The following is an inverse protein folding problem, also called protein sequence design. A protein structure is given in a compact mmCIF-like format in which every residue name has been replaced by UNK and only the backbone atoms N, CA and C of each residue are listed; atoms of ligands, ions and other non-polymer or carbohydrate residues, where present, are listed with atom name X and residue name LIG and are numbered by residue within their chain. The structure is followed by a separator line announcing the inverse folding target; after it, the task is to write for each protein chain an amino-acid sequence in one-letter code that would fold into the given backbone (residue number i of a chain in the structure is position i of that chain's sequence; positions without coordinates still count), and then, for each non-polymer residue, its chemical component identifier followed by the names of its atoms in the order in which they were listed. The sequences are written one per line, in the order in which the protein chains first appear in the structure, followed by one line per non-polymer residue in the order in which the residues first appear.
data_IF_639860511781
#
_entry.id   IF_639860511781
#
_cell.length_a   1.000
_cell.length_b   1.000
_cell.length_c   1.000
_cell.angle_alpha   90.00
_cell.angle_beta   90.00
_cell.angle_gamma   90.00
#
_symmetry.space_group_name_H-M   'P 1'
#
loop_
_entity.id
_entity.type
_entity.pdbx_description
1 polymer ?
#
# COMPACT_ATOMS: atom_id res chain seq x y z
N UNK A 1 -18.11 12.97 -11.96
CA UNK A 1 -18.03 12.15 -10.88
C UNK A 1 -17.47 12.37 -9.62
N UNK A 2 -18.37 12.11 -8.51
CA UNK A 2 -17.86 12.07 -7.19
C UNK A 2 -16.71 10.93 -6.90
N UNK A 3 -15.59 10.46 -6.54
CA UNK A 3 -14.88 9.46 -6.42
C UNK A 3 -14.37 9.50 -4.72
N UNK A 4 -14.80 8.62 -3.71
CA UNK A 4 -14.03 8.44 -2.84
C UNK A 4 -12.92 7.71 -2.78
N UNK A 5 -11.45 8.14 -2.43
CA UNK A 5 -10.20 7.04 -2.27
C UNK A 5 -9.71 7.00 -0.72
N UNK A 6 -8.69 6.11 -0.02
CA UNK A 6 -7.94 5.99 0.81
C UNK A 6 -7.19 5.76 0.59
N UNK A 7 -6.01 6.46 0.22
CA UNK A 7 -4.87 6.30 -0.13
C UNK A 7 -3.25 6.13 1.40
N UNK A 8 -3.91 6.38 2.36
CA UNK A 8 -3.09 5.61 3.41
C UNK A 8 -3.75 4.74 4.44
N UNK A 9 -3.40 3.59 3.94
CA UNK A 9 -3.32 2.47 4.50
C UNK A 9 -2.41 1.52 4.93
N UNK A 10 -2.60 0.65 5.93
CA UNK A 10 -1.55 -0.16 6.35
C UNK A 10 -2.39 -1.96 5.95
N UNK A 11 -1.56 -2.76 5.29
CA UNK A 11 -1.62 -4.04 5.58
C UNK A 11 -1.29 -4.79 6.70
N UNK A 12 -1.46 -5.96 6.95
CA UNK A 12 -1.69 -7.04 8.19
C UNK A 12 0.14 -7.09 8.63
N UNK A 13 1.04 -6.97 8.00
CA UNK A 13 2.44 -6.49 7.67
C UNK A 13 3.44 -5.33 8.60
N UNK A 14 2.18 -4.57 8.94
CA UNK A 14 2.48 -3.37 9.73
C UNK A 14 2.68 -3.40 11.33
N UNK A 15 3.03 -2.81 11.87
CA UNK A 15 2.32 -3.11 13.52
C UNK A 15 1.35 -2.50 13.47
N UNK A 16 0.76 -2.94 15.04
CA UNK A 16 -0.36 -2.38 14.86
C UNK A 16 -1.45 -2.67 14.42
N UNK A 17 -1.56 -3.19 13.65
CA UNK A 17 -2.72 -3.66 12.36
C UNK A 17 -3.41 -4.80 12.30
N UNK A 18 -4.59 -5.24 11.94
CA UNK A 18 -4.92 -5.93 12.27
C UNK A 18 -4.96 -7.12 10.96
N UNK A 19 -4.73 -8.05 12.04
CA UNK A 19 -4.24 -9.41 10.84
C UNK A 19 -4.57 -9.91 9.80
N UNK A 20 -6.18 -9.51 9.73
CA UNK A 20 -7.40 -9.57 8.70
C UNK A 20 -7.13 -8.59 7.33
N UNK A 21 -5.81 -7.66 7.63
CA UNK A 21 -5.40 -6.42 6.58
C UNK A 21 -4.88 -7.28 4.97
N UNK A 22 -6.11 -8.83 4.67
CA UNK A 22 -5.65 -8.68 3.28
C UNK A 22 -5.99 -8.12 1.81
N UNK A 23 -5.63 -9.10 1.02
CA UNK A 23 -6.24 -7.39 -0.25
C UNK A 23 -7.82 -8.20 -0.69
N UNK A 24 -8.18 -8.77 0.27
CA UNK A 24 -10.04 -9.83 -0.45
C UNK A 24 -10.24 -9.01 0.47
N UNK A 25 -10.06 -8.91 2.07
CA UNK A 25 -10.85 -7.59 2.99
C UNK A 25 -9.87 -6.64 2.82
N UNK A 26 -9.01 -6.26 2.36
CA UNK A 26 -9.13 -4.75 1.68
C UNK A 26 -10.62 -4.18 0.83
N UNK A 27 -10.46 -5.09 0.10
CA UNK A 27 -11.64 -4.93 -1.47
C UNK A 27 -12.56 -4.88 -0.61
N UNK A 28 -12.73 -6.05 0.06
CA UNK A 28 -14.79 -5.67 1.01
C UNK A 28 -15.02 -5.18 1.98
N UNK A 29 -14.08 -4.46 2.37
CA UNK A 29 -14.45 -3.05 3.23
C UNK A 29 -14.36 -2.20 2.51
N UNK A 30 -13.85 -1.79 1.44
CA UNK A 30 -13.79 -0.59 0.56
C UNK A 30 -14.62 -0.67 -0.13
N UNK A 31 -15.23 -1.95 -0.61
CA UNK A 31 -16.88 -2.15 -1.21
C UNK A 31 -17.85 -1.78 -0.34
N UNK A 32 -18.03 -2.14 0.75
CA UNK A 32 -18.78 -1.90 2.11
C UNK A 32 -19.02 -0.44 2.58
N UNK A 33 -17.71 0.49 2.24
CA UNK A 33 -17.93 1.63 2.76
C UNK A 33 -18.11 2.77 1.63
N UNK A 34 -18.05 2.14 -0.03
CA UNK A 34 -18.16 3.22 -1.25
C UNK A 34 -16.54 3.69 -1.22
N UNK A 35 -15.77 3.14 -1.28
CA UNK A 35 -14.30 4.19 -1.31
C UNK A 35 -14.22 3.35 -2.89
N UNK A 36 -14.00 3.87 -4.06
CA UNK A 36 -13.51 3.73 -5.02
C UNK A 36 -12.15 3.49 -5.18
N UNK A 37 -11.42 3.80 -4.79
CA UNK A 37 -9.92 3.45 -4.87
C UNK A 37 -9.32 3.99 -3.66
N UNK A 38 -8.08 2.71 -3.17
CA UNK A 38 -7.75 2.41 -1.92
C UNK A 38 -6.26 2.27 -2.08
N UNK A 39 -5.51 2.76 -1.70
CA UNK A 39 -3.79 2.42 -1.65
C UNK A 39 -3.96 1.07 -1.24
N UNK A 40 -3.02 -0.02 -2.01
CA UNK A 40 -2.59 -1.37 -0.60
C UNK A 40 -1.57 -0.99 0.08
N UNK A 41 -1.10 0.38 0.67
CA UNK A 41 -0.02 0.42 2.07
C UNK A 41 0.80 -0.54 1.35
N UNK A 42 2.08 -0.67 2.65
CA UNK A 42 3.41 -1.20 2.85
C UNK A 42 3.98 -1.89 1.64
N UNK A 43 4.42 -1.26 0.16
CA UNK A 43 4.87 -2.20 -0.40
C UNK A 43 6.42 -2.03 -0.46
N UNK A 44 7.03 -1.80 0.63
CA UNK A 44 8.29 -2.04 0.88
C UNK A 44 8.54 -3.46 1.67
N UNK A 45 7.56 -3.94 2.38
CA UNK A 45 7.37 -5.45 2.62
C UNK A 45 7.51 -6.76 1.72
N UNK A 46 8.46 -7.19 1.33
CA UNK A 46 8.36 -8.57 0.31
C UNK A 46 7.56 -9.12 -0.16
N UNK A 47 6.43 -10.05 1.59
CA UNK A 47 5.92 -11.13 1.74
C UNK A 47 4.26 -9.94 0.62
N UNK A 48 4.61 -9.09 1.29
CA UNK A 48 3.42 -8.15 1.08
C UNK A 48 3.26 -7.79 0.05
N UNK A 49 4.33 -7.19 -1.22
CA UNK A 49 4.64 -7.10 -2.24
C UNK A 49 4.21 -8.79 -3.45
N UNK A 50 4.79 -9.53 -2.69
CA UNK A 50 4.22 -10.96 -3.85
C UNK A 50 2.95 -11.81 -3.61
N UNK A 51 1.90 -11.01 -2.74
CA UNK A 51 0.65 -11.07 -2.20
C UNK A 51 -0.05 -10.56 -3.25
N UNK A 52 0.30 -9.41 -3.41
CA UNK A 52 0.08 -8.55 -4.28
C UNK A 52 0.01 -8.63 -5.01
N UNK A 53 1.04 -9.17 -6.11
CA UNK A 53 1.35 -9.39 -7.45
C UNK A 53 0.36 -11.06 -8.16
N UNK A 54 0.45 -11.58 -6.59
CA UNK A 54 -0.21 -13.39 -7.18
C UNK A 54 -2.28 -12.93 -7.12
N UNK A 55 -2.40 -12.03 -6.74
CA UNK A 55 -4.01 -11.36 -5.84
C UNK A 55 -4.58 -10.44 -6.73
N UNK A 56 -3.93 -9.52 -7.04
CA UNK A 56 -4.29 -8.18 -8.16
C UNK A 56 -3.68 -8.65 -9.55
N UNK A 57 -4.73 -7.71 -10.54
CA UNK A 57 -3.86 -7.69 -11.86
C UNK A 57 -4.05 -6.31 -12.58
N UNK A 58 -2.81 -5.28 -13.08
CA UNK A 58 -2.91 -4.53 -13.60
C UNK A 58 -4.23 -4.05 -14.59
N UNK A 59 -4.67 -2.50 -14.60
CA UNK A 59 -5.40 -2.06 -15.80
C UNK A 59 -4.94 -1.58 -16.45
N UNK A 60 -3.34 -1.20 -16.56
CA UNK A 60 -2.75 -0.78 -17.67
C UNK A 60 -2.65 1.28 -17.47
N UNK A 61 -2.99 1.87 -16.62
CA UNK A 61 -3.24 2.77 -15.95
C UNK A 61 -2.43 3.32 -14.74
N UNK A 62 -2.23 2.56 -14.43
CA UNK A 62 -1.49 2.42 -12.92
C UNK A 62 -2.59 2.19 -11.78
N UNK A 63 -3.45 1.74 -12.09
CA UNK A 63 -4.54 1.14 -11.09
C UNK A 63 -4.44 -0.68 -11.27
N UNK A 64 -4.88 -1.27 -10.35
CA UNK A 64 -5.11 -2.26 -9.75
C UNK A 64 -6.03 -2.85 -9.87
N UNK A 65 -6.80 -4.14 -9.90
CA UNK A 65 -7.67 -4.73 -9.22
C UNK A 65 -7.98 -5.79 -8.59
N UNK A 66 -8.85 -6.62 -7.74
CA UNK A 66 -8.75 -7.85 -7.56
C UNK A 66 -8.94 -9.05 -8.43
N UNK A 67 -7.92 -9.95 -8.41
CA UNK A 67 -8.27 -11.20 -9.44
C UNK A 67 -9.71 -11.83 -8.88
N UNK A 68 -10.34 -11.82 -9.69
CA UNK A 68 -12.09 -12.78 -10.07
C UNK A 68 -12.20 -13.57 -8.89
N UNK A 69 -11.13 -14.54 -8.91
CA UNK A 69 -10.74 -15.50 -8.25
C UNK A 69 -10.50 -15.32 -6.63
N UNK A 70 -9.99 -14.36 -6.02
CA UNK A 70 -9.96 -13.62 -4.60
C UNK A 70 -10.88 -12.73 -4.43
N UNK A 71 -11.92 -12.80 -4.95
CA UNK A 71 -12.86 -11.66 -4.69
C UNK A 71 -14.23 -12.12 -3.88
N UNK A 72 -14.88 -12.05 -2.51
CA UNK A 72 -15.31 -12.58 -1.50
C UNK A 72 -16.78 -12.54 -2.11
N UNK A 73 -17.36 -13.55 -2.16
CA UNK A 73 -18.55 -13.89 -2.46
C UNK A 73 -19.62 -12.69 -2.09
N UNK A 74 -19.60 -12.48 -0.57
CA UNK A 74 -19.95 -11.60 -0.47
C UNK A 74 -20.02 -9.86 -0.48
N UNK A 75 -19.05 -9.95 -1.16
CA UNK A 75 -18.45 -8.54 -1.81
C UNK A 75 -19.53 -8.02 -3.19
N UNK A 76 -19.14 -9.41 -4.14
CA UNK A 76 -19.93 -9.00 -4.67
C UNK A 76 -21.71 -8.39 -4.65
N UNK A 77 -22.22 -8.80 -3.85
CA UNK A 77 -23.22 -7.56 -3.19
C UNK A 77 -23.90 -6.17 -3.32
N UNK A 78 -22.38 -5.70 -3.14
CA UNK A 78 -22.21 -4.21 -3.26
C UNK A 78 -22.28 -3.48 -5.04
N UNK A 79 -22.97 -2.64 -5.02
CA UNK A 79 -22.72 -1.97 -6.46
C UNK A 79 -22.24 -1.53 -6.57
N UNK A 80 -21.79 -1.24 -8.05
CA UNK A 80 -21.14 -0.72 -9.25
C UNK A 80 -19.89 -1.46 -9.43
N UNK A 81 -18.50 -1.14 -10.10
CA UNK A 81 -17.57 -1.76 -10.96
C UNK A 81 -16.16 -2.38 -9.92
N UNK A 82 -17.08 -1.87 -8.75
CA UNK A 82 -15.70 -2.49 -7.24
C UNK A 82 -14.58 -1.70 -7.02
N UNK A 83 -13.73 -1.84 -6.10
CA UNK A 83 -12.59 -0.98 -5.85
C UNK A 83 -11.67 -1.29 -6.72
N UNK A 84 -10.36 -0.23 -6.81
CA UNK A 84 -9.36 -0.41 -7.19
C UNK A 84 -8.25 -0.33 -6.64
N UNK A 85 -6.81 -0.14 -6.53
CA UNK A 85 -6.10 0.00 -6.01
C UNK A 85 -4.83 0.57 -6.31
N UNK A 86 -4.34 1.06 -6.06
CA UNK A 86 -2.58 1.99 -6.06
C UNK A 86 -2.03 1.03 -5.21
N UNK A 87 -0.73 1.07 -5.60
CA UNK A 87 0.54 0.62 -5.05
C UNK A 87 1.02 2.22 -4.17
N UNK A 88 1.05 1.39 -2.49
CA UNK A 88 1.28 2.95 -1.60
C UNK A 88 2.00 2.19 -1.00
N UNK A 89 2.85 3.17 0.39
CA UNK A 89 3.56 2.64 1.64
C UNK A 89 3.68 4.15 2.53
N UNK A 90 3.82 4.02 3.40
CA UNK A 90 4.28 4.83 4.15
C UNK A 90 5.96 5.13 4.25
N UNK A 91 6.62 5.65 4.64
CA UNK A 91 7.96 5.68 5.40
C UNK A 91 8.19 6.89 6.19
N UNK A 92 8.40 5.70 7.20
CA UNK A 92 8.82 7.22 8.85
C UNK A 92 10.13 7.66 8.47
N UNK A 93 10.59 8.92 8.01
CA UNK A 93 11.62 9.40 7.96
C UNK A 93 12.09 10.06 8.99
N UNK A 94 13.01 9.79 9.76
CA UNK A 94 13.57 10.72 10.93
C UNK A 94 15.39 10.82 10.72
N UNK A 95 15.52 12.04 10.69
CA UNK A 95 16.95 12.55 10.60
C UNK A 95 17.04 13.99 11.55
N UNK A 96 18.55 13.98 11.00
CA UNK A 96 18.81 15.16 11.88
C UNK A 96 19.23 16.25 10.86
N UNK A 97 18.25 17.45 11.51
CA UNK A 97 18.80 18.67 10.67
C UNK A 97 19.13 19.88 11.29
N UNK A 98 19.94 20.91 11.29
CA UNK A 98 20.32 21.82 11.73
C UNK A 98 20.18 21.72 13.29
N UNK A 99 20.74 20.52 13.90
CA UNK A 99 21.02 20.22 15.10
C UNK A 99 19.68 19.32 15.62
N UNK A 100 18.55 19.47 15.06
CA UNK A 100 17.24 19.24 15.13
C UNK A 100 16.68 17.98 14.67
N UNK A 101 16.36 17.08 15.39
CA UNK A 101 15.41 15.61 15.13
C UNK A 101 14.48 15.69 14.36
N UNK A 102 14.52 15.30 12.85
CA UNK A 102 12.85 15.55 12.30
C UNK A 102 12.15 14.35 11.82
N UNK A 103 11.29 14.39 12.24
CA UNK A 103 10.08 13.10 11.94
C UNK A 103 9.04 13.62 11.26
N UNK A 104 9.03 12.48 10.21
CA UNK A 104 8.05 12.98 8.52
C UNK A 104 7.81 11.87 8.55
N UNK A 105 6.44 11.55 8.16
CA UNK A 105 5.83 10.43 7.35
C UNK A 105 5.04 10.73 6.02
N UNK A 106 5.99 9.92 5.43
CA UNK A 106 5.72 10.28 3.62
C UNK A 106 5.04 8.99 3.39
N UNK A 107 3.70 9.52 2.83
CA UNK A 107 2.99 8.24 2.02
C UNK A 107 3.73 8.36 0.46
N UNK A 108 3.93 7.01 0.05
CA UNK A 108 4.41 7.46 -1.57
C UNK A 108 3.10 6.34 -2.24
N UNK A 109 2.99 6.98 -3.47
CA UNK A 109 2.14 6.39 -4.60
C UNK A 109 2.95 5.76 -5.57
N UNK A 110 2.97 4.62 -6.39
CA UNK A 110 4.07 4.02 -7.40
C UNK A 110 3.02 3.96 -8.47
N UNK A 111 3.14 3.66 -9.64
CA UNK A 111 2.69 3.56 -10.93
C UNK A 111 2.40 1.87 -11.22
N UNK A 112 3.19 1.09 -10.23
CA UNK A 112 3.26 -0.32 -10.64
C UNK A 112 3.84 -1.11 -9.40
N UNK A 113 3.92 -2.45 -9.85
CA UNK A 113 4.32 -3.16 -8.36
C UNK A 113 5.67 -3.78 -9.05
N UNK A 114 6.35 -3.07 -10.47
CA UNK A 114 7.61 -3.65 -10.37
C UNK A 114 8.25 -1.83 -10.49
N UNK A 115 7.49 -1.28 -10.38
CA UNK A 115 8.29 0.38 -9.62
C UNK A 115 8.39 -0.40 -8.03
N UNK A 116 7.76 -0.36 -7.30
CA UNK A 116 7.69 -0.79 -5.56
C UNK A 116 9.09 -2.07 -5.83
N UNK A 117 9.26 -3.24 -6.61
CA UNK A 117 10.38 -3.52 -6.52
C UNK A 117 11.42 -2.84 -6.58
N UNK A 118 11.50 -1.57 -7.73
CA UNK A 118 12.75 -0.77 -8.12
C UNK A 118 12.90 -0.08 -7.32
N UNK A 119 12.22 0.55 -6.24
CA UNK A 119 12.46 1.51 -4.85
C UNK A 119 12.39 0.48 -3.97
N UNK A 120 12.19 -0.83 -3.41
CA UNK A 120 12.24 -1.53 -2.38
C UNK A 120 14.09 -1.74 -2.43
N UNK A 121 14.38 -2.08 -3.21
CA UNK A 121 15.41 -2.41 -3.73
C UNK A 121 16.95 -1.00 -3.30
N UNK A 122 16.38 -0.20 -3.79
CA UNK A 122 17.20 1.22 -3.37
C UNK A 122 16.85 1.24 -2.15
N UNK A 123 15.87 1.25 -1.43
CA UNK A 123 15.51 1.41 -0.01
C UNK A 123 16.24 0.64 1.06
N UNK A 124 16.46 -0.95 0.72
CA UNK A 124 17.32 -1.85 1.16
C UNK A 124 18.77 -1.67 1.81
N UNK A 125 19.29 -0.69 0.85
CA UNK A 125 20.87 -0.45 0.83
C UNK A 125 21.23 0.60 1.95
N UNK A 126 19.64 1.16 2.17
CA UNK A 126 19.60 2.76 2.86
C UNK A 126 19.61 2.36 4.45
N UNK A 127 18.42 0.76 4.51
CA UNK A 127 17.65 0.75 5.92
C UNK A 127 17.55 -0.76 5.96
N UNK A 128 16.55 -1.08 7.31
CA UNK A 128 15.58 -2.86 7.10
C UNK A 128 14.42 -1.93 6.62
N UNK A 129 13.99 -2.71 5.66
CA UNK A 129 12.47 -2.29 5.23
C UNK A 129 11.73 -3.72 5.54
N UNK A 130 12.21 -4.90 5.86
CA UNK A 130 11.82 -5.90 6.03
C UNK A 130 10.93 -6.79 7.62
N UNK A 131 11.02 -5.80 8.30
CA UNK A 131 10.37 -6.12 9.47
C UNK A 131 9.44 -4.96 9.47
N UNK A 132 8.47 -4.30 9.15
CA UNK A 132 7.58 -3.65 9.59
C UNK A 132 7.21 -2.93 7.50
N UNK A 133 5.58 -3.43 7.36
CA UNK A 133 5.22 -2.71 6.50
C UNK A 133 5.47 -1.35 6.18
N UNK A 134 5.77 -0.20 7.29
CA UNK A 134 5.97 0.75 7.54
C UNK A 134 7.08 1.15 8.04
N UNK A 135 8.63 1.21 6.92
CA UNK A 135 9.84 1.24 7.81
C UNK A 135 10.29 2.51 8.07
N UNK A 136 11.17 2.69 9.11
CA UNK A 136 11.83 3.87 9.53
C UNK A 136 13.73 3.99 9.15
N UNK A 137 13.36 4.99 8.17
CA UNK A 137 14.27 5.10 7.48
C UNK A 137 15.36 6.57 7.82
N UNK A 138 16.51 6.95 7.67
CA UNK A 138 17.24 7.65 8.08
C UNK A 138 17.37 9.18 6.58
N UNK A 139 15.97 9.46 5.90
CA UNK A 139 16.01 9.97 4.31
C UNK A 139 15.37 10.98 5.03
N UNK A 140 15.71 12.16 4.66
CA UNK A 140 15.19 13.74 4.22
C UNK A 140 14.27 13.73 3.32
N UNK A 141 13.41 14.09 3.54
CA UNK A 141 12.19 14.24 2.51
C UNK A 141 12.80 14.79 1.41
N UNK A 142 13.59 15.50 1.03
CA UNK A 142 14.26 16.10 -0.09
C UNK A 142 15.21 14.71 -1.05
N UNK A 143 15.38 13.46 -0.49
CA UNK A 143 15.94 12.83 -1.03
C UNK A 143 15.16 11.79 -1.79
#
# INVERSE_FOLDING_TARGET
MKMIADLHIHSRFSMATSKEGTPENLDFWARKKGISLIGTGDFTHPVWREELKERLVSEGNGLYRLRDAYVKEESRKFPGEGTRFVVSGEISSIYKKNGKTRKVHNVILLPSLEAADAMAQRLEKIGNIHSDGRPILGLDSHD
#
